data_IF_449643953233
#
_entry.id   IF_449643953233
#
_cell.length_a   1.000
_cell.length_b   1.000
_cell.length_c   1.000
_cell.angle_alpha   90.00
_cell.angle_beta   90.00
_cell.angle_gamma   90.00
#
_symmetry.space_group_name_H-M   'P 1'
#
loop_
_entity.id
_entity.type
_entity.pdbx_description
1 polymer ?
#
# COMPACT_ATOMS: atom_id res chain seq x y z
N UNK A 1 -19.93 5.71 26.49
CA UNK A 1 -20.71 4.26 26.00
C UNK A 1 -19.36 3.99 25.35
N UNK A 2 -19.44 2.27 25.23
CA UNK A 2 -18.37 1.46 24.94
C UNK A 2 -19.10 0.63 23.70
N UNK A 3 -18.48 0.51 22.80
CA UNK A 3 -18.62 -0.48 21.88
C UNK A 3 -18.92 -1.60 21.80
N UNK A 4 -20.06 -2.86 21.09
CA UNK A 4 -19.89 -4.18 21.04
C UNK A 4 -19.16 -4.68 20.29
N UNK A 5 -18.15 -5.69 20.89
CA UNK A 5 -17.35 -6.41 20.03
C UNK A 5 -18.25 -6.88 19.13
N UNK A 6 -19.40 -7.56 19.23
CA UNK A 6 -19.60 -8.15 18.37
C UNK A 6 -20.33 -7.34 17.33
N UNK A 7 -20.33 -6.06 17.42
CA UNK A 7 -20.73 -5.21 16.44
C UNK A 7 -19.12 -5.31 14.96
N UNK A 8 -18.57 -4.45 15.87
CA UNK A 8 -17.15 -4.58 15.75
C UNK A 8 -16.97 -5.53 14.47
N UNK A 9 -16.74 -6.53 14.94
CA UNK A 9 -16.60 -7.74 13.98
C UNK A 9 -17.40 -8.00 12.81
N UNK A 10 -19.16 -7.87 13.44
CA UNK A 10 -19.57 -8.10 11.78
C UNK A 10 -19.78 -6.63 11.36
N UNK A 11 -19.08 -5.67 11.70
CA UNK A 11 -18.16 -4.59 10.30
C UNK A 11 -17.24 -4.83 9.96
N UNK A 12 -16.22 -5.61 10.38
CA UNK A 12 -14.94 -6.21 9.71
C UNK A 12 -15.66 -6.95 8.58
N UNK A 13 -16.48 -7.82 9.15
CA UNK A 13 -16.98 -8.78 7.80
C UNK A 13 -17.69 -8.55 6.93
N UNK A 14 -18.47 -7.31 7.23
CA UNK A 14 -18.91 -6.74 5.81
C UNK A 14 -18.51 -5.80 4.88
N UNK A 15 -17.00 -5.67 5.28
CA UNK A 15 -16.18 -4.93 4.37
C UNK A 15 -15.83 -3.78 4.73
N UNK A 16 -14.67 -2.99 5.19
CA UNK A 16 -14.50 -1.28 5.81
C UNK A 16 -13.07 -1.19 4.94
N UNK A 17 -12.89 0.10 5.14
CA UNK A 17 -11.71 0.90 4.22
C UNK A 17 -11.04 0.74 5.86
N UNK A 18 -11.34 1.44 5.96
CA UNK A 18 -11.02 1.89 7.77
C UNK A 18 -11.30 1.03 9.00
N UNK A 19 -10.17 0.56 10.03
CA UNK A 19 -10.61 0.32 11.06
C UNK A 19 -10.38 0.87 12.31
N UNK A 20 -10.12 2.02 12.95
CA UNK A 20 -9.62 3.00 13.65
C UNK A 20 -10.45 2.81 14.95
N UNK A 21 -9.18 2.22 16.40
CA UNK A 21 -9.42 2.22 17.77
C UNK A 21 -9.09 3.29 18.10
N UNK A 22 -9.59 3.73 18.97
CA UNK A 22 -9.08 5.05 19.94
C UNK A 22 -9.51 4.34 21.62
N UNK A 23 -8.77 3.82 22.21
CA UNK A 23 -8.48 3.65 23.99
C UNK A 23 -7.58 3.05 24.68
N UNK A 24 -8.02 2.10 25.04
CA UNK A 24 -7.24 1.48 26.05
C UNK A 24 -7.04 0.31 25.26
N UNK A 25 -5.70 -0.97 25.26
CA UNK A 25 -5.11 -1.56 24.72
C UNK A 25 -4.60 -2.67 25.55
N UNK A 26 -4.46 -4.17 25.24
CA UNK A 26 -3.24 -4.70 25.50
C UNK A 26 -2.65 -5.27 24.15
N UNK A 27 -1.85 -6.06 24.90
CA UNK A 27 -0.69 -7.08 23.69
C UNK A 27 -1.63 -7.49 22.85
N UNK A 28 -2.55 -8.54 23.32
CA UNK A 28 -3.90 -8.87 22.38
C UNK A 28 -4.86 -8.51 21.76
N UNK A 29 -5.02 -7.69 22.47
CA UNK A 29 -6.68 -6.82 22.41
C UNK A 29 -6.72 -5.24 21.99
N UNK A 30 -7.88 -5.14 21.60
CA UNK A 30 -8.04 -3.68 22.25
C UNK A 30 -9.76 -3.81 22.52
N UNK A 31 -9.57 -2.98 24.27
CA UNK A 31 -10.21 -2.93 25.11
C UNK A 31 -11.56 -2.26 24.74
N UNK A 32 -12.31 -2.54 23.64
CA UNK A 32 -13.87 -2.14 22.85
C UNK A 32 -15.04 -1.94 23.62
N UNK A 33 -15.02 -2.74 24.59
CA UNK A 33 -16.05 -3.23 25.46
C UNK A 33 -16.51 -3.01 26.97
N UNK A 34 -17.48 -2.77 27.73
CA UNK A 34 -18.11 -3.02 28.92
C UNK A 34 -17.62 -4.52 29.80
N UNK A 35 -18.08 -5.74 28.60
CA UNK A 35 -18.51 -6.82 29.41
C UNK A 35 -17.19 -7.90 28.30
N UNK A 36 -16.56 -7.28 27.26
CA UNK A 36 -15.75 -8.31 26.21
C UNK A 36 -14.95 -7.36 25.35
N UNK A 37 -13.85 -7.86 25.00
CA UNK A 37 -12.77 -7.10 24.36
C UNK A 37 -12.66 -7.94 23.24
N UNK A 38 -12.21 -6.88 21.99
CA UNK A 38 -12.35 -7.52 20.59
C UNK A 38 -10.68 -7.54 20.51
N UNK A 39 -9.93 -9.22 20.97
CA UNK A 39 -8.77 -10.17 21.12
C UNK A 39 -8.14 -10.89 19.96
N UNK A 40 -7.31 -11.40 19.59
CA UNK A 40 -6.73 -12.50 18.80
C UNK A 40 -6.84 -13.68 18.33
N UNK A 41 -8.09 -14.18 19.04
CA UNK A 41 -9.18 -15.18 19.14
C UNK A 41 -10.44 -14.68 18.50
N UNK A 42 -10.88 -13.45 18.40
CA UNK A 42 -12.27 -13.02 17.47
C UNK A 42 -11.67 -12.88 16.77
N UNK A 43 -10.64 -12.17 16.31
CA UNK A 43 -9.77 -11.60 15.14
C UNK A 43 -9.88 -13.01 13.68
N UNK A 44 -9.51 -13.97 15.07
CA UNK A 44 -8.88 -15.12 13.96
C UNK A 44 -10.82 -15.49 13.39
N UNK A 45 -11.46 -15.19 14.09
CA UNK A 45 -12.54 -16.13 13.89
C UNK A 45 -13.05 -15.26 12.52
N UNK A 46 -12.98 -14.22 11.98
CA UNK A 46 -13.65 -13.30 11.21
C UNK A 46 -13.65 -14.53 9.77
N UNK A 47 -14.97 -14.24 9.05
CA UNK A 47 -15.48 -15.16 8.23
C UNK A 47 -15.65 -14.73 6.69
N UNK A 48 -16.11 -13.52 6.50
CA UNK A 48 -16.58 -13.12 5.36
C UNK A 48 -15.87 -11.62 5.00
N UNK A 49 -14.39 -10.96 5.64
CA UNK A 49 -13.93 -10.13 5.11
C UNK A 49 -12.62 -10.45 4.15
N UNK A 50 -12.51 -11.91 3.21
CA UNK A 50 -11.62 -12.34 2.14
C UNK A 50 -11.54 -11.24 1.01
N UNK A 51 -10.93 -10.71 0.17
CA UNK A 51 -10.60 -9.87 -0.67
C UNK A 51 -11.29 -8.05 0.21
N UNK A 52 -11.40 -7.94 1.32
CA UNK A 52 -12.48 -7.25 1.40
C UNK A 52 -11.17 -6.42 3.10
N UNK A 53 -10.16 -6.57 3.04
CA UNK A 53 -9.21 -5.69 3.94
C UNK A 53 -9.40 -4.49 4.17
N UNK A 54 -9.46 -4.32 5.74
CA UNK A 54 -9.82 -2.73 6.15
C UNK A 54 -8.24 -2.55 6.74
N UNK A 55 -7.80 -1.32 6.65
CA UNK A 55 -6.80 -0.51 7.27
C UNK A 55 -6.76 -0.70 8.80
N UNK A 56 -6.56 -1.40 9.98
CA UNK A 56 -6.38 -1.43 11.10
C UNK A 56 -5.94 -0.48 11.61
N UNK A 57 -6.32 0.60 12.76
CA UNK A 57 -5.20 1.61 13.37
C UNK A 57 -5.58 1.50 14.84
N UNK A 58 -4.77 1.03 15.50
CA UNK A 58 -4.94 1.04 17.25
C UNK A 58 -4.07 2.02 17.75
N UNK A 59 -5.04 3.31 18.45
CA UNK A 59 -4.31 4.54 18.95
C UNK A 59 -4.59 4.25 20.55
N UNK A 60 -3.98 3.16 21.26
CA UNK A 60 -4.00 2.78 22.26
C UNK A 60 -2.55 1.61 22.75
N UNK A 61 -2.61 1.42 23.87
CA UNK A 61 -1.12 1.40 24.45
C UNK A 61 -1.10 -0.89 24.03
N UNK A 62 0.13 -0.37 23.68
CA UNK A 62 1.02 -1.86 23.59
C UNK A 62 0.28 -3.09 22.91
N UNK A 63 -0.64 -2.75 22.10
CA UNK A 63 -1.42 -3.66 21.35
C UNK A 63 -0.29 -3.75 19.77
N UNK A 64 0.92 -3.26 19.21
CA UNK A 64 2.15 -3.49 18.46
C UNK A 64 3.12 -4.06 19.08
N UNK A 65 3.16 -4.32 20.32
CA UNK A 65 4.34 -5.33 21.55
C UNK A 65 4.73 -6.07 20.78
N UNK A 66 5.22 -6.30 19.76
CA UNK A 66 5.65 -7.18 18.47
C UNK A 66 6.79 -8.40 19.70
N UNK A 67 7.68 -8.18 21.05
CA UNK A 67 8.06 -8.76 21.54
C UNK A 67 7.76 -9.67 22.71
N UNK A 68 6.26 -9.70 22.84
CA UNK A 68 5.53 -10.38 23.46
C UNK A 68 5.20 -11.94 23.52
N UNK A 69 5.35 -12.41 24.50
CA UNK A 69 5.67 -14.14 24.63
C UNK A 69 4.87 -14.68 23.26
N UNK A 70 3.76 -14.06 22.70
CA UNK A 70 2.73 -14.57 21.45
C UNK A 70 2.79 -13.98 20.61
N UNK A 71 2.06 -13.70 19.88
CA UNK A 71 1.94 -12.97 18.51
C UNK A 71 1.19 -11.96 18.91
N UNK A 72 1.50 -10.48 19.17
CA UNK A 72 0.56 -9.41 19.40
C UNK A 72 -0.78 -9.14 18.62
N UNK A 73 -1.37 -8.40 19.16
CA UNK A 73 -2.66 -7.84 18.55
C UNK A 73 -2.73 -7.21 16.65
N UNK A 74 -1.48 -6.46 16.78
CA UNK A 74 -1.05 -5.78 15.30
C UNK A 74 -0.35 -6.72 14.54
N UNK A 75 0.54 -7.73 15.03
CA UNK A 75 1.18 -8.90 14.34
C UNK A 75 0.00 -9.99 13.88
N UNK A 76 -1.28 -10.21 14.17
CA UNK A 76 -2.30 -10.78 13.83
C UNK A 76 -2.71 -10.68 13.07
N UNK A 77 -3.46 -9.44 12.17
CA UNK A 77 -4.03 -8.97 11.16
C UNK A 77 -3.45 -9.11 10.05
N UNK A 78 -1.97 -9.15 9.77
CA UNK A 78 -1.59 -9.45 8.56
C UNK A 78 -1.12 -11.27 8.67
N UNK A 79 -0.87 -11.55 9.26
CA UNK A 79 -0.53 -13.20 9.72
C UNK A 79 -2.05 -13.96 9.41
N UNK A 80 -3.40 -13.40 9.01
CA UNK A 80 -4.59 -14.84 8.77
C UNK A 80 -4.76 -14.58 7.43
N UNK A 81 -4.38 -16.07 7.27
CA UNK A 81 -4.95 -16.05 5.87
C UNK A 81 -6.63 -15.97 5.29
N UNK A 82 -6.75 -15.56 4.21
CA UNK A 82 -7.86 -15.07 3.67
C UNK A 82 -9.01 -14.34 4.81
N UNK A 83 -8.78 -13.31 5.73
CA UNK A 83 -8.87 -12.54 6.07
C UNK A 83 -7.99 -11.97 7.09
N UNK A 84 -8.39 -10.25 7.55
CA UNK A 84 -7.84 -9.61 8.60
C UNK A 84 -7.65 -8.05 8.08
N UNK A 85 -6.46 -7.99 7.90
CA UNK A 85 -6.21 -6.37 7.40
C UNK A 85 -4.96 -6.07 7.03
N UNK A 86 -5.13 -5.42 5.87
CA UNK A 86 -3.80 -5.05 4.79
C UNK A 86 -2.48 -4.91 5.25
N UNK A 87 -2.68 -4.31 7.09
CA UNK A 87 -1.68 -3.67 7.45
C UNK A 87 -1.57 -3.58 8.99
N UNK A 88 -1.30 -3.21 9.91
CA UNK A 88 -1.65 -2.97 11.15
C UNK A 88 -0.53 -1.14 11.56
N UNK A 89 -1.46 -0.14 11.89
CA UNK A 89 -0.78 0.73 12.47
C UNK A 89 -0.89 1.04 14.40
N UNK A 90 0.16 0.57 14.64
CA UNK A 90 -0.24 0.96 16.45
C UNK A 90 1.31 0.87 16.78
N UNK A 91 1.40 1.32 18.45
CA UNK A 91 2.68 1.23 19.52
C UNK A 91 2.69 0.27 19.86
N UNK A 92 4.31 -0.12 20.17
CA UNK A 92 5.02 -0.81 20.95
C UNK A 92 5.01 -0.61 22.49
N UNK A 93 4.95 0.55 23.04
CA UNK A 93 4.88 1.15 24.18
C UNK A 93 3.56 1.34 24.77
N UNK A 94 3.22 1.92 25.64
CA UNK A 94 2.24 2.76 26.57
C UNK A 94 2.04 3.96 25.83
N UNK A 95 0.68 4.56 25.21
CA UNK A 95 0.71 5.72 24.56
C UNK A 95 -0.05 6.75 25.70
N UNK A 96 -0.55 7.76 25.14
CA UNK A 96 -0.92 8.86 25.62
C UNK A 96 -2.10 9.80 25.01
N UNK A 97 -3.04 9.63 25.48
CA UNK A 97 -4.24 10.93 25.12
C UNK A 97 -4.55 11.67 23.98
N UNK A 98 -3.49 13.16 24.36
CA UNK A 98 -3.46 13.90 23.69
C UNK A 98 -2.49 13.89 22.02
N UNK A 99 -1.42 12.96 22.41
CA UNK A 99 -0.59 12.73 21.56
C UNK A 99 -1.51 11.35 19.97
N UNK A 100 -1.92 10.73 20.64
CA UNK A 100 -3.34 10.00 20.19
C UNK A 100 -4.35 11.06 19.58
N UNK A 101 -4.59 11.39 20.40
CA UNK A 101 -5.65 12.25 19.41
C UNK A 101 -5.05 13.15 18.04
N UNK A 102 -3.63 13.54 18.43
CA UNK A 102 -3.34 14.55 17.69
C UNK A 102 -2.91 13.85 16.56
N UNK A 103 -2.63 12.63 16.44
CA UNK A 103 -1.98 11.37 15.24
C UNK A 103 -2.66 10.96 14.60
N UNK A 104 -4.24 10.55 15.47
CA UNK A 104 -4.87 10.35 14.53
C UNK A 104 -5.73 10.85 13.65
N UNK A 105 -5.62 12.42 14.20
CA UNK A 105 -6.28 13.64 13.08
C UNK A 105 -5.25 14.09 12.45
N UNK A 106 -4.17 13.71 11.95
CA UNK A 106 -2.77 14.58 11.33
C UNK A 106 -2.53 13.02 9.92
N UNK A 107 -2.63 12.21 10.82
CA UNK A 107 -2.81 10.95 9.20
C UNK A 107 -4.00 11.10 8.48
N UNK A 108 -4.91 11.55 8.61
CA UNK A 108 -6.22 12.00 8.23
C UNK A 108 -6.12 13.29 7.32
N UNK A 109 -5.54 14.32 8.01
CA UNK A 109 -5.49 15.23 7.15
C UNK A 109 -4.53 15.00 6.69
N UNK A 110 -3.15 14.03 5.95
CA UNK A 110 -2.47 13.98 5.07
C UNK A 110 -2.90 13.18 3.38
N UNK A 111 -4.22 12.42 3.96
CA UNK A 111 -4.97 11.41 2.84
C UNK A 111 -5.40 12.84 2.40
N UNK A 112 -6.39 13.37 3.04
CA UNK A 112 -8.13 13.93 2.75
C UNK A 112 -7.97 15.52 3.27
N UNK A 113 -7.11 16.45 3.27
CA UNK A 113 -6.75 17.74 3.79
C UNK A 113 -6.65 18.43 2.71
N UNK A 114 -7.31 19.22 1.56
CA UNK A 114 -6.98 20.10 1.12
C UNK A 114 -5.40 20.73 0.95
N UNK A 115 -5.01 21.57 2.42
CA UNK A 115 -4.10 21.82 2.57
C UNK A 115 -2.64 21.37 2.62
N UNK A 116 -2.94 19.87 2.94
CA UNK A 116 -1.68 19.14 2.54
C UNK A 116 -1.19 18.77 1.10
N UNK A 117 -0.23 19.60 0.81
CA UNK A 117 0.44 19.26 -0.26
C UNK A 117 0.99 18.03 -0.65
N UNK A 118 0.65 16.86 -1.80
CA UNK A 118 1.22 15.90 -2.10
C UNK A 118 0.72 14.22 -2.13
N UNK A 119 -0.66 14.78 -1.28
CA UNK A 119 -1.49 13.13 -1.90
C UNK A 119 -1.15 11.85 -1.08
N UNK A 120 -0.97 11.95 0.29
CA UNK A 120 0.22 10.98 0.68
C UNK A 120 -0.95 9.79 1.03
N UNK A 121 -0.76 9.17 -0.30
CA UNK A 121 -1.35 7.62 -0.07
C UNK A 121 -0.91 6.77 0.57
N UNK A 122 0.22 6.50 0.49
CA UNK A 122 1.52 5.35 1.07
C UNK A 122 1.21 5.17 2.71
N UNK A 123 1.09 4.49 2.91
CA UNK A 123 0.65 3.52 4.70
C UNK A 123 1.65 4.17 5.37
N UNK A 124 2.98 4.38 4.97
CA UNK A 124 4.36 5.06 5.49
C UNK A 124 4.78 6.68 5.50
N UNK A 125 3.74 6.94 4.44
CA UNK A 125 3.58 8.40 4.06
C UNK A 125 2.66 9.18 4.98
N UNK A 126 1.61 8.75 4.61
CA UNK A 126 0.38 9.46 5.46
C UNK A 126 1.19 9.75 7.02
N UNK A 127 1.40 8.03 7.81
CA UNK A 127 1.40 7.79 9.41
C UNK A 127 2.95 8.46 9.60
N UNK A 128 3.72 8.75 8.88
CA UNK A 128 5.10 9.86 9.08
C UNK A 128 4.28 11.17 9.14
N UNK A 129 3.62 11.53 8.16
CA UNK A 129 3.50 12.88 8.11
C UNK A 129 2.68 13.16 9.33
N UNK A 130 1.93 12.31 9.93
CA UNK A 130 0.92 12.62 11.50
C UNK A 130 2.17 12.81 13.01
N UNK A 131 3.20 11.88 12.09
CA UNK A 131 4.62 12.13 13.59
C UNK A 131 4.93 13.66 13.41
N UNK A 132 5.69 14.20 12.23
CA UNK A 132 6.48 14.91 11.93
C UNK A 132 5.29 16.39 12.18
N UNK A 133 4.07 16.14 12.22
CA UNK A 133 3.10 17.03 12.42
C UNK A 133 3.27 17.56 13.89
N UNK A 134 3.20 16.84 15.06
CA UNK A 134 3.07 16.43 16.17
C UNK A 134 4.71 16.98 16.30
N UNK A 135 5.82 16.60 16.02
CA UNK A 135 6.97 17.48 15.85
C UNK A 135 7.22 18.40 15.92
N UNK A 136 6.35 19.17 14.98
CA UNK A 136 6.81 20.84 14.28
C UNK A 136 5.84 21.61 14.90
N UNK A 137 4.29 21.09 15.41
CA UNK A 137 3.29 21.64 16.15
C UNK A 137 3.00 21.80 17.45
N UNK A 138 3.62 20.55 18.06
CA UNK A 138 3.19 20.53 19.57
C UNK A 138 4.62 21.12 20.38
N UNK A 139 4.29 21.25 21.52
CA UNK A 139 4.82 21.39 22.84
C UNK A 139 5.16 19.84 23.94
N UNK A 140 4.65 18.49 23.04
CA UNK A 140 4.67 17.39 23.89
C UNK A 140 6.27 17.15 24.28
N UNK A 141 6.17 16.38 25.28
CA UNK A 141 7.30 16.10 26.02
C UNK A 141 7.82 14.63 25.42
N UNK A 142 6.71 13.70 24.35
CA UNK A 142 6.53 12.56 24.13
C UNK A 142 6.96 12.16 22.41
N UNK A 143 7.34 13.84 21.90
CA UNK A 143 7.75 13.63 20.71
C UNK A 143 8.72 12.56 20.14
N UNK A 144 9.78 12.31 20.57
CA UNK A 144 10.65 10.85 20.38
C UNK A 144 10.00 9.85 20.99
N UNK A 145 9.67 9.81 21.66
CA UNK A 145 8.86 7.93 22.27
C UNK A 145 7.94 8.19 21.03
N UNK A 146 7.19 8.94 20.30
CA UNK A 146 6.21 8.46 19.20
C UNK A 146 7.08 7.90 17.85
N UNK A 147 8.11 8.73 17.78
CA UNK A 147 8.28 8.19 16.86
C UNK A 147 9.19 6.80 16.87
N UNK A 148 9.71 6.33 17.70
CA UNK A 148 10.06 4.90 18.53
C UNK A 148 8.81 4.21 18.91
N UNK A 149 7.59 4.74 18.87
CA UNK A 149 6.36 3.68 19.37
C UNK A 149 5.82 3.47 18.34
N UNK A 150 5.35 3.85 17.32
CA UNK A 150 4.12 3.61 16.26
C UNK A 150 4.92 3.00 15.39
N UNK A 151 4.48 1.88 14.75
CA UNK A 151 4.91 1.29 13.39
C UNK A 151 4.10 0.40 12.55
N UNK A 152 4.26 0.47 11.34
CA UNK A 152 3.84 -0.34 10.62
C UNK A 152 4.12 -1.45 10.51
N UNK A 153 2.73 -2.74 10.58
CA UNK A 153 3.17 -4.31 10.02
C UNK A 153 2.89 -4.58 8.79
N UNK A 154 3.25 -5.17 8.17
CA UNK A 154 3.29 -5.36 6.71
C UNK A 154 3.40 -4.34 5.74
N UNK A 155 3.55 -3.78 4.94
CA UNK A 155 3.83 -3.10 3.72
C UNK A 155 3.87 -1.21 4.36
N UNK A 156 4.79 -0.33 4.71
CA UNK A 156 4.79 0.77 4.40
C UNK A 156 4.73 1.32 3.40
N UNK A 157 4.93 0.58 1.72
CA UNK A 157 4.88 1.36 0.69
C UNK A 157 3.53 1.10 -0.17
N UNK A 158 2.38 0.56 0.55
CA UNK A 158 0.55 0.25 0.17
C UNK A 158 0.36 1.48 -0.16
N UNK A 159 0.41 1.68 -1.35
CA UNK A 159 -0.96 3.04 -1.96
C UNK A 159 -2.53 2.77 -1.41
N UNK A 160 -2.76 3.26 -0.52
CA UNK A 160 -4.18 3.11 0.04
C UNK A 160 -5.13 3.33 -1.04
N UNK A 161 -6.00 2.87 -1.21
CA UNK A 161 -7.72 3.36 -1.96
C UNK A 161 -8.41 4.48 -1.35
N UNK A 162 -8.74 5.31 -1.86
CA UNK A 162 -9.43 6.27 -1.04
C UNK A 162 -10.35 6.13 -1.50
N UNK A 163 -11.58 5.80 -2.56
CA UNK A 163 -12.20 5.51 -2.93
C UNK A 163 -12.18 4.10 -3.76
N UNK A 164 -14.03 4.12 -4.64
CA UNK A 164 -13.95 2.73 -5.66
C UNK A 164 -13.01 3.22 -6.69
N UNK A 165 -11.76 2.20 -7.10
CA UNK A 165 -11.07 2.44 -8.12
C UNK A 165 -11.41 2.30 -9.45
N UNK A 166 -10.77 2.79 -10.48
CA UNK A 166 -10.90 3.15 -11.39
C UNK A 166 -10.40 2.25 -12.27
N UNK A 167 -10.96 2.12 -14.00
CA UNK A 167 -9.83 1.05 -15.04
C UNK A 167 -9.42 1.96 -15.59
N UNK A 168 -7.93 2.07 -16.07
CA UNK A 168 -7.34 2.58 -16.62
C UNK A 168 -7.36 2.10 -18.34
N UNK A 169 -6.83 2.94 -19.43
CA UNK A 169 -6.57 2.30 -20.64
C UNK A 169 -5.70 2.37 -21.16
N UNK A 170 -4.80 1.21 -20.98
CA UNK A 170 -3.09 1.30 -21.60
C UNK A 170 -2.92 1.04 -22.77
N UNK A 171 -2.67 1.74 -23.54
CA UNK A 171 -1.81 1.08 -25.06
C UNK A 171 -0.55 1.30 -24.85
N UNK A 172 0.27 0.00 -25.24
CA UNK A 172 2.38 0.24 -25.49
C UNK A 172 2.00 -1.13 -26.89
N UNK A 173 3.02 -1.22 -27.64
CA UNK A 173 3.38 -1.91 -28.41
C UNK A 173 3.40 -3.67 -27.89
N UNK A 174 2.76 -4.68 -28.53
CA UNK A 174 2.35 -5.84 -28.33
C UNK A 174 3.59 -6.67 -28.71
N UNK A 175 4.82 -5.90 -29.33
CA UNK A 175 5.98 -6.71 -29.63
C UNK A 175 6.69 -5.56 -29.13
N UNK A 176 7.81 -6.15 -28.82
CA UNK A 176 9.64 -5.34 -28.99
C UNK A 176 10.31 -6.41 -29.52
N UNK A 177 11.83 -5.83 -30.15
CA UNK A 177 12.64 -7.21 -30.84
C UNK A 177 13.99 -6.50 -29.49
N UNK A 178 14.71 -7.21 -29.73
CA UNK A 178 16.32 -7.31 -28.99
C UNK A 178 16.93 -5.79 -29.63
N UNK A 179 17.53 -5.90 -28.48
CA UNK A 179 18.51 -4.71 -28.86
C UNK A 179 17.93 -3.08 -28.54
N UNK A 180 18.53 -1.94 -28.10
CA UNK A 180 18.17 -0.78 -27.92
C UNK A 180 17.00 -0.04 -28.50
N UNK A 181 15.92 0.46 -27.89
CA UNK A 181 14.79 1.12 -28.51
C UNK A 181 13.96 1.93 -27.68
N UNK A 182 13.42 2.31 -27.83
CA UNK A 182 11.65 2.81 -27.52
C UNK A 182 10.49 2.51 -27.10
N UNK A 183 10.27 2.23 -25.86
CA UNK A 183 8.97 1.95 -25.69
C UNK A 183 8.28 2.83 -25.19
N UNK A 184 7.24 3.11 -26.24
CA UNK A 184 5.80 4.10 -25.69
C UNK A 184 4.46 3.73 -24.98
N UNK A 185 4.04 4.13 -23.93
CA UNK A 185 3.03 3.71 -23.23
C UNK A 185 2.11 4.81 -23.30
N UNK A 186 0.69 5.12 -23.44
CA UNK A 186 0.08 5.82 -23.69
C UNK A 186 -1.49 5.50 -22.31
N UNK A 187 -1.94 6.11 -21.40
CA UNK A 187 -2.49 5.90 -20.28
C UNK A 187 -3.36 6.93 -20.25
N UNK A 188 -4.94 6.63 -20.36
CA UNK A 188 -6.17 7.27 -20.46
C UNK A 188 -7.21 6.61 -19.76
N UNK A 189 -8.44 7.17 -18.88
CA UNK A 189 -9.18 7.07 -18.68
C UNK A 189 -10.85 7.66 -19.55
N UNK A 190 -11.55 6.78 -20.41
CA UNK A 190 -12.36 7.95 -20.64
C UNK A 190 -12.44 8.82 -21.67
N UNK A 191 -11.52 8.53 -22.26
CA UNK A 191 -10.35 9.41 -23.83
C UNK A 191 -9.50 10.42 -22.68
N UNK A 192 -9.54 10.95 -21.46
CA UNK A 192 -9.07 11.82 -20.81
C UNK A 192 -7.32 11.12 -20.42
N UNK A 193 -6.40 11.64 -20.51
CA UNK A 193 -4.93 11.83 -20.62
C UNK A 193 -4.49 11.13 -18.85
N UNK A 194 -3.67 10.73 -18.65
CA UNK A 194 -3.80 10.05 -16.99
C UNK A 194 -2.27 10.53 -16.55
N UNK A 195 -1.73 11.84 -16.23
CA UNK A 195 -0.87 11.91 -15.95
C UNK A 195 -0.23 11.51 -14.39
N UNK A 196 0.90 11.41 -14.49
CA UNK A 196 1.79 10.64 -13.08
C UNK A 196 1.04 9.18 -12.97
N UNK A 197 1.11 8.47 -13.89
CA UNK A 197 1.01 6.98 -14.02
C UNK A 197 2.56 6.25 -14.13
N UNK A 198 2.67 5.39 -12.82
CA UNK A 198 3.83 5.01 -13.04
C UNK A 198 3.94 3.87 -14.03
N UNK A 199 5.11 3.54 -14.79
CA UNK A 199 5.05 2.55 -15.66
C UNK A 199 6.19 1.69 -15.66
N UNK A 200 5.89 0.45 -15.19
CA UNK A 200 7.40 0.11 -15.38
C UNK A 200 7.59 -1.33 -16.59
N UNK A 201 8.77 -1.13 -17.36
CA UNK A 201 8.76 -2.39 -18.05
C UNK A 201 9.82 -3.57 -17.39
N UNK A 202 9.60 -4.64 -17.29
CA UNK A 202 10.38 -5.52 -16.71
C UNK A 202 10.41 -6.74 -17.48
N UNK A 203 12.18 -7.40 -17.58
CA UNK A 203 12.46 -9.08 -17.98
C UNK A 203 12.70 -9.33 -17.43
N UNK A 204 12.20 -10.48 -16.20
CA UNK A 204 12.95 -11.18 -15.12
C UNK A 204 13.89 -11.85 -15.59
N UNK A 205 13.92 -12.38 -16.78
CA UNK A 205 14.82 -13.97 -17.18
C UNK A 205 16.24 -12.95 -17.99
N UNK A 206 15.82 -11.93 -17.87
CA UNK A 206 17.24 -11.52 -18.68
C UNK A 206 18.55 -10.84 -17.43
N UNK A 207 20.11 -11.04 -17.90
CA UNK A 207 20.80 -10.65 -17.62
C UNK A 207 21.59 -9.93 -18.15
N UNK A 208 21.99 -8.87 -17.84
CA UNK A 208 21.28 -7.77 -16.61
C UNK A 208 19.83 -7.84 -16.74
N UNK A 209 19.17 -8.22 -15.40
CA UNK A 209 17.42 -7.43 -15.57
C UNK A 209 16.83 -6.21 -16.09
N UNK A 210 16.96 -6.34 -16.97
CA UNK A 210 15.11 -4.97 -17.48
C UNK A 210 14.57 -4.75 -16.24
N UNK A 211 14.23 -3.51 -16.04
CA UNK A 211 13.30 -3.29 -14.52
C UNK A 211 13.67 -1.68 -15.00
N UNK A 212 12.76 -1.33 -15.99
CA UNK A 212 13.07 0.61 -16.29
C UNK A 212 11.51 0.87 -15.85
N UNK A 213 11.35 1.73 -14.93
CA UNK A 213 10.27 2.73 -15.23
C UNK A 213 10.22 4.24 -15.08
N UNK A 214 9.30 5.03 -15.15
CA UNK A 214 8.89 6.36 -15.42
C UNK A 214 7.51 6.27 -15.24
N UNK A 215 7.11 8.16 -14.94
CA UNK A 215 5.99 8.79 -14.95
C UNK A 215 5.40 8.71 -16.32
N UNK A 216 3.89 8.70 -16.65
CA UNK A 216 3.26 9.04 -17.98
C UNK A 216 3.41 11.13 -17.12
N UNK A 217 3.63 11.73 -18.68
CA UNK A 217 3.01 13.13 -18.54
C UNK A 217 2.00 13.68 -18.53
N UNK A 218 2.14 15.17 -18.68
CA UNK A 218 0.49 15.43 -18.85
C UNK A 218 -0.60 15.38 -20.16
N UNK A 219 0.43 14.76 -21.37
CA UNK A 219 -0.41 13.97 -21.96
C UNK A 219 -0.51 12.58 -22.32
N UNK A 220 -0.40 12.22 -20.72
CA UNK A 220 -0.79 10.46 -20.40
C UNK A 220 0.46 9.56 -21.24
N UNK A 221 1.59 10.13 -21.62
CA UNK A 221 2.26 9.61 -22.44
C UNK A 221 3.69 9.33 -21.39
N UNK A 222 4.20 8.18 -21.50
CA UNK A 222 5.89 7.93 -21.35
C UNK A 222 6.45 7.18 -22.35
N UNK A 223 8.02 7.28 -22.60
CA UNK A 223 8.62 6.34 -23.01
C UNK A 223 9.65 5.80 -22.77
N UNK A 224 9.89 4.67 -22.65
CA UNK A 224 11.05 4.12 -21.29
C UNK A 224 11.94 3.39 -22.54
N UNK A 225 13.28 3.40 -22.29
CA UNK A 225 14.47 3.07 -23.04
C UNK A 225 14.85 1.79 -22.71
N UNK A 226 14.05 0.83 -23.91
CA UNK A 226 14.26 -0.72 -23.61
C UNK A 226 15.71 -1.59 -23.98
N UNK A 227 16.52 -2.12 -23.72
CA UNK A 227 17.24 -3.09 -24.07
C UNK A 227 17.11 -4.81 -24.28
N UNK A 228 15.83 -5.04 -24.56
CA UNK A 228 15.54 -7.01 -24.66
C UNK A 228 16.53 -7.47 -25.29
N UNK A 229 17.32 -8.42 -25.40
CA UNK A 229 18.31 -9.51 -25.60
C UNK A 229 17.80 -10.51 -26.41
N UNK A 230 16.63 -11.41 -25.78
CA UNK A 230 16.97 -13.11 -26.13
C UNK A 230 15.43 -13.15 -26.71
N UNK A 231 15.12 -13.17 -27.98
CA UNK A 231 13.74 -13.60 -28.49
C UNK A 231 12.83 -15.16 -27.88
N UNK A 232 12.05 -14.85 -27.44
CA UNK A 232 10.86 -15.66 -26.79
C UNK A 232 10.93 -15.04 -25.04
N UNK A 233 11.24 -14.11 -24.70
CA UNK A 233 11.24 -13.78 -23.55
C UNK A 233 9.79 -12.86 -23.23
N UNK A 234 9.28 -12.45 -22.24
CA UNK A 234 8.51 -11.87 -21.68
C UNK A 234 8.35 -10.29 -21.64
N UNK A 235 8.25 -9.25 -21.60
CA UNK A 235 8.63 -7.96 -21.10
C UNK A 235 7.21 -7.72 -20.30
N UNK A 236 7.02 -8.05 -18.95
CA UNK A 236 6.14 -7.29 -18.52
C UNK A 236 5.50 -5.81 -18.42
N UNK A 237 4.72 -5.44 -18.31
CA UNK A 237 4.15 -4.22 -18.14
C UNK A 237 3.32 -3.62 -17.57
N UNK A 238 3.91 -3.02 -16.14
CA UNK A 238 2.63 -2.90 -14.83
C UNK A 238 2.78 -1.19 -15.53
N UNK A 239 1.47 -0.90 -14.80
CA UNK A 239 1.18 0.78 -14.64
C UNK A 239 0.34 0.92 -13.53
N UNK A 240 0.69 1.64 -12.67
CA UNK A 240 -0.49 1.96 -11.29
C UNK A 240 -0.59 3.35 -11.11
N UNK A 241 -1.04 3.62 -10.24
CA UNK A 241 -2.23 4.71 -10.34
C UNK A 241 -2.96 4.95 -8.80
N UNK A 242 -2.36 5.92 -8.09
CA UNK A 242 -3.23 6.20 -7.17
C UNK A 242 -5.29 5.78 -7.54
N UNK A 243 -6.26 5.25 -6.53
CA UNK A 243 -7.22 5.21 -7.05
C UNK A 243 -7.79 4.56 -8.45
N UNK A 244 -6.88 3.87 -9.00
CA UNK A 244 -7.29 3.00 -10.38
C UNK A 244 -6.48 1.18 -9.93
N UNK A 245 -7.56 0.25 -10.64
CA UNK A 245 -6.99 -0.98 -10.66
C UNK A 245 -5.21 -1.10 -11.39
N UNK A 246 -4.56 -1.70 -11.04
CA UNK A 246 -3.14 -1.77 -11.81
C UNK A 246 -3.83 -2.66 -13.13
N UNK A 247 -2.64 -1.86 -14.00
CA UNK A 247 -2.64 -2.73 -15.29
C UNK A 247 -1.76 -3.36 -15.39
N UNK A 248 -1.65 -4.47 -15.70
CA UNK A 248 -0.54 -5.74 -15.70
C UNK A 248 -0.84 -6.74 -16.90
N UNK A 249 -0.13 -6.42 -17.83
CA UNK A 249 0.33 -7.12 -19.26
C UNK A 249 1.35 -7.63 -19.81
N UNK A 250 2.02 -7.15 -21.19
CA UNK A 250 3.16 -7.78 -21.03
C UNK A 250 3.32 -7.47 -22.96
N UNK A 251 4.67 -7.61 -23.19
CA UNK A 251 5.07 -7.15 -24.72
C UNK A 251 5.76 -8.04 -24.93
N UNK A 252 5.83 -8.83 -26.44
CA UNK A 252 6.52 -10.58 -26.44
C UNK A 252 7.99 -9.75 -27.16
N UNK A 253 9.09 -10.30 -26.93
CA UNK A 253 10.16 -10.64 -27.49
C UNK A 253 10.30 -11.19 -28.38
N UNK A 254 10.66 -10.71 -29.63
CA UNK A 254 10.50 -11.37 -31.20
C UNK A 254 11.71 -11.18 -31.92
N UNK A 255 11.93 -11.90 -32.86
CA UNK A 255 12.53 -11.20 -34.05
C UNK A 255 11.45 -10.88 -35.48
N UNK A 256 12.08 -9.41 -36.03
CA UNK A 256 11.36 -9.20 -37.37
C UNK A 256 11.73 -10.34 -38.25
N UNK A 257 10.48 -10.15 -38.82
CA UNK A 257 10.10 -11.24 -39.99
C UNK A 257 11.65 -10.51 -41.15
N UNK A 258 12.32 -12.00 -41.21
CA UNK A 258 13.49 -12.00 -41.67
C UNK A 258 14.76 -12.14 -41.22
N UNK A 259 15.56 -12.71 -42.39
CA UNK A 259 16.85 -12.81 -41.75
C UNK A 259 17.69 -12.22 -40.73
N UNK A 260 18.10 -12.69 -39.51
CA UNK A 260 18.78 -11.87 -38.56
C UNK A 260 20.23 -12.90 -38.57
N UNK A 261 21.31 -12.11 -37.91
CA UNK A 261 22.97 -12.56 -37.93
C UNK A 261 22.79 -12.64 -36.33
N UNK A 262 22.41 -13.71 -35.80
CA UNK A 262 23.55 -13.92 -34.27
C UNK A 262 24.87 -13.96 -34.22
N UNK A 263 24.75 -13.20 -33.66
CA UNK A 263 26.52 -12.76 -33.50
C UNK A 263 27.09 -13.73 -31.88
N UNK A 264 27.56 -15.11 -32.67
CA UNK A 264 28.09 -15.86 -31.53
C UNK A 264 29.21 -15.18 -31.25
N UNK A 265 29.66 -14.83 -29.42
CA UNK A 265 30.63 -14.47 -28.91
C UNK A 265 30.83 -15.96 -29.05
N UNK A 266 32.54 -15.80 -29.60
CA UNK A 266 33.96 -17.24 -29.13
C UNK A 266 34.40 -16.85 -27.86
#
# INVERSE_FOLDING_TARGET
SGEQEGRLVASINAGRAWCVYTAHGGQTAWFVGYSSDFNINELSTLTNNLDMYPMPCGHCCVAADYQYSQNCFGETWDRLSNKGGICYFGSVPGTYWDEDDWLQRRYFDAIYADSVLGNLYETGRFTQWGLYWIENNTTSSHKRRYFEAYHIFNDPSLDFWTDIPDIMTVIHDAIVFPGASNFTVTVNHGGTPIEDALVCCWIPEQSPQIHVSDYTNASGTTTLNISPTTPGDTMYVTVTKHNYIPYEEYALVTTSSGPYIGLGSI
#
